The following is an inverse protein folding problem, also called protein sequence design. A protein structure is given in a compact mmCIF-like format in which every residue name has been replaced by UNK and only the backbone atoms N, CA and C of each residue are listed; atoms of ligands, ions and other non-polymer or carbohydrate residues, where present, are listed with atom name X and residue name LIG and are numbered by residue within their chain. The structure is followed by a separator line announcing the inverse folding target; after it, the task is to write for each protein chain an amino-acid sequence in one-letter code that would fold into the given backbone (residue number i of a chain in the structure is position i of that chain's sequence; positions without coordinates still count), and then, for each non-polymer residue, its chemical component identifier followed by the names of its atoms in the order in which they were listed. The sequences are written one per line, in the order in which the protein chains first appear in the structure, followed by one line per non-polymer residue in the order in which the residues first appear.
data_IF_790773594464
#
_entry.id   IF_790773594464
#
_cell.length_a   1.000
_cell.length_b   1.000
_cell.length_c   1.000
_cell.angle_alpha   90.00
_cell.angle_beta   90.00
_cell.angle_gamma   90.00
#
_symmetry.space_group_name_H-M   'P 1'
#
loop_
_entity.id
_entity.type
_entity.pdbx_description
1 polymer ?
#
# COMPACT_ATOMS: atom_id res chain seq x y z
N UNK A 1 13.05 -66.94 -23.18
CA UNK A 1 12.00 -66.05 -22.71
C UNK A 1 12.21 -64.79 -21.83
N UNK A 2 12.17 -63.41 -22.32
CA UNK A 2 13.06 -61.78 -22.51
C UNK A 2 12.44 -61.18 -21.48
N UNK A 3 12.65 -61.01 -20.43
CA UNK A 3 12.46 -59.96 -19.82
C UNK A 3 13.97 -58.78 -19.28
N UNK A 4 14.15 -57.90 -19.79
CA UNK A 4 14.89 -56.70 -18.73
C UNK A 4 14.45 -55.49 -19.33
N UNK A 5 13.99 -54.86 -18.04
CA UNK A 5 12.71 -53.61 -18.04
C UNK A 5 14.06 -52.69 -17.86
N UNK A 6 13.46 -51.39 -18.72
CA UNK A 6 14.56 -50.38 -18.23
C UNK A 6 13.59 -48.99 -19.18
N UNK A 7 12.93 -48.16 -18.00
CA UNK A 7 13.15 -46.78 -17.77
C UNK A 7 12.84 -46.09 -19.04
N UNK A 8 12.23 -44.84 -19.37
CA UNK A 8 12.05 -43.49 -20.41
C UNK A 8 10.76 -42.89 -19.50
N UNK A 9 11.55 -42.35 -18.09
CA UNK A 9 10.89 -40.58 -18.55
C UNK A 9 9.53 -40.06 -18.88
N UNK A 10 8.88 -40.33 -17.73
CA UNK A 10 7.80 -39.35 -17.43
C UNK A 10 8.11 -37.70 -17.69
N UNK A 11 7.55 -37.25 -18.81
CA UNK A 11 7.62 -35.74 -19.24
C UNK A 11 6.34 -34.95 -18.89
N UNK A 12 6.95 -34.67 -17.01
CA UNK A 12 5.92 -33.54 -16.66
C UNK A 12 5.92 -32.25 -17.28
N UNK A 13 5.66 -31.87 -18.51
CA UNK A 13 5.09 -30.41 -18.93
C UNK A 13 4.48 -29.53 -17.94
N UNK A 14 5.46 -29.27 -17.16
CA UNK A 14 4.45 -28.09 -15.69
C UNK A 14 5.38 -26.92 -16.39
N UNK A 15 4.64 -26.28 -16.91
CA UNK A 15 5.09 -24.89 -17.41
C UNK A 15 3.74 -23.96 -18.04
N UNK A 16 2.75 -23.77 -17.26
CA UNK A 16 2.26 -22.61 -18.09
C UNK A 16 1.79 -21.56 -16.16
N UNK A 17 3.07 -21.17 -16.00
CA UNK A 17 3.17 -19.95 -15.02
C UNK A 17 1.89 -19.05 -15.27
N UNK A 18 1.24 -18.63 -14.21
CA UNK A 18 0.29 -17.75 -14.23
C UNK A 18 1.00 -16.75 -13.48
N UNK A 19 2.30 -16.01 -14.07
CA UNK A 19 2.38 -14.70 -13.96
C UNK A 19 0.96 -13.98 -14.49
N UNK A 20 0.31 -13.87 -13.42
CA UNK A 20 -0.51 -12.87 -12.92
C UNK A 20 0.15 -11.53 -13.44
N UNK A 21 -0.27 -11.03 -14.63
CA UNK A 21 -0.19 -9.68 -15.14
C UNK A 21 0.01 -8.61 -13.67
N UNK A 22 1.37 -8.58 -13.02
CA UNK A 22 1.55 -7.96 -12.00
C UNK A 22 1.60 -6.31 -12.78
N UNK A 23 0.30 -5.98 -12.49
CA UNK A 23 -0.23 -4.45 -12.65
C UNK A 23 0.81 -3.97 -11.84
N UNK A 24 2.06 -2.78 -12.40
CA UNK A 24 2.62 -2.29 -12.05
C UNK A 24 2.15 -1.33 -11.29
N UNK A 25 1.86 -1.37 -10.20
CA UNK A 25 1.25 -0.79 -8.74
C UNK A 25 1.89 0.36 -8.87
N UNK A 26 1.40 1.54 -9.16
CA UNK A 26 2.13 3.01 -8.84
C UNK A 26 1.95 3.49 -7.12
N UNK A 27 2.83 2.33 -6.37
CA UNK A 27 3.94 2.73 -4.97
C UNK A 27 4.23 3.71 -5.38
N UNK A 28 4.38 4.84 -4.51
CA UNK A 28 5.04 6.25 -4.63
C UNK A 28 5.58 6.11 -2.67
N UNK A 29 6.91 6.20 -2.60
CA UNK A 29 6.74 6.78 -1.20
C UNK A 29 6.46 7.42 -0.61
N UNK A 30 6.38 7.98 0.63
CA UNK A 30 5.42 8.86 1.16
C UNK A 30 6.61 9.34 2.23
N UNK A 31 7.17 8.55 3.41
CA UNK A 31 7.72 9.17 3.97
C UNK A 31 8.61 7.48 4.39
N UNK A 32 9.89 8.40 5.17
CA UNK A 32 10.85 7.19 5.72
C UNK A 32 11.24 7.85 6.98
N UNK A 33 11.26 6.62 7.99
CA UNK A 33 11.19 7.37 9.08
C UNK A 33 12.43 6.90 9.67
N UNK A 34 12.91 7.46 11.04
CA UNK A 34 13.97 7.22 11.57
C UNK A 34 14.99 6.45 11.68
N UNK A 35 14.43 5.13 11.50
CA UNK A 35 14.53 3.94 12.08
C UNK A 35 14.71 3.01 10.37
N UNK A 36 14.16 4.00 9.30
CA UNK A 36 14.83 3.80 7.76
C UNK A 36 13.38 2.63 7.82
N UNK A 37 12.13 2.68 8.09
CA UNK A 37 10.93 2.44 7.69
C UNK A 37 10.15 3.28 6.68
N UNK A 38 10.49 2.92 5.09
CA UNK A 38 10.05 3.59 4.10
C UNK A 38 8.50 3.15 3.81
N UNK A 39 7.58 4.24 4.23
CA UNK A 39 5.95 4.02 3.80
C UNK A 39 5.68 4.18 2.41
N UNK A 40 4.85 3.50 1.41
CA UNK A 40 4.53 3.76 0.57
C UNK A 40 2.60 3.66 0.07
N UNK A 41 2.72 5.14 -0.59
CA UNK A 41 0.96 5.21 -0.68
C UNK A 41 1.11 4.46 -2.13
N UNK A 42 -0.59 3.47 -2.31
CA UNK A 42 -0.46 2.77 -3.20
C UNK A 42 -1.84 4.24 -3.94
N UNK A 43 -1.42 4.31 -5.09
CA UNK A 43 -2.17 5.71 -6.04
C UNK A 43 -3.72 4.89 -6.76
N UNK A 44 -3.08 3.35 -7.15
CA UNK A 44 -4.20 3.45 -7.96
C UNK A 44 -5.33 3.12 -7.87
N UNK A 45 -5.31 3.00 -6.18
CA UNK A 45 -6.56 2.03 -5.23
C UNK A 45 -7.20 3.59 -4.71
N UNK A 46 -7.11 4.43 -5.10
CA UNK A 46 -7.17 6.12 -3.88
C UNK A 46 -8.68 6.13 -4.37
N UNK A 47 -9.73 6.63 -3.34
CA UNK A 47 -11.14 7.36 -3.74
C UNK A 47 -10.85 8.45 -2.78
N UNK A 48 -11.76 9.47 -3.68
CA UNK A 48 -12.13 10.66 -2.55
C UNK A 48 -13.60 10.78 -2.13
N UNK A 49 -13.77 11.41 -0.52
CA UNK A 49 -15.05 11.30 -0.48
C UNK A 49 -14.84 13.13 0.15
N UNK A 50 -16.35 13.31 0.42
CA UNK A 50 -16.47 14.29 1.19
C UNK A 50 -17.29 14.13 2.92
N UNK A 51 -16.61 14.73 3.67
CA UNK A 51 -17.18 14.63 5.02
C UNK A 51 -18.82 15.20 4.67
N UNK A 52 -19.72 14.82 6.02
CA UNK A 52 -20.73 15.96 6.34
C UNK A 52 -20.32 17.26 6.74
N UNK A 53 -19.33 17.63 6.94
CA UNK A 53 -18.76 18.98 7.42
C UNK A 53 -18.32 19.88 6.51
N UNK A 54 -18.06 18.99 5.10
CA UNK A 54 -17.72 19.28 4.08
C UNK A 54 -15.82 19.13 3.95
N UNK A 55 -15.44 18.15 4.51
CA UNK A 55 -14.22 17.78 4.55
C UNK A 55 -13.80 16.78 3.42
N UNK A 56 -12.78 17.17 2.64
CA UNK A 56 -11.62 16.32 1.48
C UNK A 56 -10.90 15.13 2.23
N UNK A 57 -11.62 14.36 2.27
CA UNK A 57 -10.90 12.59 2.92
C UNK A 57 -10.82 12.03 1.82
N UNK A 58 -9.46 11.12 1.76
CA UNK A 58 -8.85 10.17 1.33
C UNK A 58 -9.06 8.82 1.50
N UNK A 59 -9.56 7.63 1.14
CA UNK A 59 -9.18 6.44 1.39
C UNK A 59 -8.10 5.55 0.16
N UNK A 60 -7.22 5.19 0.84
CA UNK A 60 -6.08 4.95 0.18
C UNK A 60 -5.20 3.73 1.13
N UNK A 61 -4.81 2.58 0.00
CA UNK A 61 -3.81 1.93 0.28
C UNK A 61 -2.17 2.35 1.06
N UNK A 62 -2.18 1.99 2.32
CA UNK A 62 -0.94 2.53 2.56
C UNK A 62 0.16 0.84 2.89
N UNK A 63 1.25 0.96 2.38
CA UNK A 63 2.33 -0.24 3.10
C UNK A 63 3.60 0.19 3.50
N UNK A 64 4.65 -0.50 3.66
CA UNK A 64 5.72 -0.12 3.96
C UNK A 64 6.78 -1.29 3.29
N UNK A 65 7.93 -0.87 2.80
CA UNK A 65 9.11 -1.59 1.90
C UNK A 65 9.08 -2.98 2.61
N UNK A 66 8.75 -4.04 1.70
CA UNK A 66 8.94 -5.20 2.42
C UNK A 66 7.81 -6.05 2.74
N UNK A 67 6.77 -5.28 2.92
CA UNK A 67 5.73 -5.63 3.67
C UNK A 67 4.73 -6.13 2.05
N UNK A 68 4.24 -7.60 2.13
CA UNK A 68 3.81 -8.24 1.16
C UNK A 68 2.20 -7.91 0.83
N UNK A 69 1.63 -6.83 1.80
CA UNK A 69 0.44 -6.95 2.09
C UNK A 69 0.39 -4.87 2.43
N UNK A 70 -1.04 -4.87 1.96
CA UNK A 70 -1.51 -3.36 1.90
C UNK A 70 -2.48 -3.25 3.26
N UNK A 71 -2.32 -2.12 3.69
CA UNK A 71 -3.25 -1.84 4.89
C UNK A 71 -4.46 -0.37 4.47
N UNK A 72 -5.46 -0.38 4.98
CA UNK A 72 -6.76 0.72 4.61
C UNK A 72 -6.20 1.75 5.33
N UNK A 73 -6.09 2.65 4.84
CA UNK A 73 -5.95 4.11 5.40
C UNK A 73 -6.65 5.06 4.90
N UNK A 74 -6.94 6.03 5.81
CA UNK A 74 -8.06 7.29 5.65
C UNK A 74 -7.11 8.63 5.62
N UNK A 75 -7.13 9.24 4.78
CA UNK A 75 -6.22 10.47 5.02
C UNK A 75 -7.49 11.87 4.97
N UNK A 76 -7.37 12.87 6.00
CA UNK A 76 -7.70 14.21 5.87
C UNK A 76 -6.81 15.13 5.37
N UNK A 77 -7.45 15.93 4.03
CA UNK A 77 -6.33 17.03 3.46
C UNK A 77 -6.95 18.50 3.56
N UNK A 78 -7.49 18.98 4.59
CA UNK A 78 -7.60 19.90 5.02
C UNK A 78 -8.24 20.10 6.96
N UNK A 79 -7.14 19.88 7.68
CA UNK A 79 -5.88 20.10 7.46
C UNK A 79 -4.98 18.17 7.10
N UNK A 80 -3.94 18.39 7.05
CA UNK A 80 -3.62 16.57 6.36
C UNK A 80 -3.35 16.38 7.86
N UNK A 81 -4.06 15.09 8.11
CA UNK A 81 -4.23 14.24 8.70
C UNK A 81 -4.10 12.64 8.05
N UNK A 82 -3.97 11.55 8.94
CA UNK A 82 -4.38 10.61 8.64
C UNK A 82 -4.17 9.43 9.88
N UNK A 83 -5.17 8.51 9.53
CA UNK A 83 -5.47 7.40 10.38
C UNK A 83 -5.17 5.87 9.41
N UNK A 84 -4.43 5.23 10.54
CA UNK A 84 -4.27 4.04 9.78
C UNK A 84 -3.48 2.61 10.74
N UNK A 85 -4.80 2.09 11.40
CA UNK A 85 -4.80 1.12 12.62
C UNK A 85 -3.62 -0.06 12.42
N UNK A 86 -3.65 -0.06 11.25
CA UNK A 86 -2.63 -1.00 11.73
C UNK A 86 -0.55 -0.39 11.84
N UNK A 87 -0.86 0.48 12.03
CA UNK A 87 0.52 1.49 11.53
C UNK A 87 0.68 1.97 12.78
N UNK A 88 -0.78 2.23 13.59
CA UNK A 88 -1.00 3.27 14.77
C UNK A 88 -0.86 4.43 14.49
N UNK A 89 -1.19 5.00 13.24
CA UNK A 89 -1.21 6.21 13.24
C UNK A 89 -2.80 6.65 13.66
N UNK A 90 -3.68 7.54 14.23
CA UNK A 90 -4.67 8.16 14.51
C UNK A 90 -4.86 9.09 13.71
N UNK A 91 -6.07 10.26 14.33
CA UNK A 91 -6.11 11.19 14.07
C UNK A 91 -5.85 12.10 15.10
N UNK A 92 -5.23 13.59 14.39
CA UNK A 92 -4.48 14.12 15.44
C UNK A 92 -5.53 14.94 16.40
N UNK A 93 -5.40 15.04 17.45
CA UNK A 93 -5.97 15.79 18.75
C UNK A 93 -6.08 17.24 18.00
N UNK A 94 -7.71 17.35 18.35
CA UNK A 94 -8.45 18.30 17.98
C UNK A 94 -8.44 18.37 16.87
N UNK A 95 -8.20 17.65 15.95
CA UNK A 95 -8.32 17.66 14.33
C UNK A 95 -7.44 18.85 13.15
N UNK A 96 -6.36 19.15 14.49
CA UNK A 96 -5.11 19.86 13.80
C UNK A 96 -4.20 19.47 12.80
N UNK A 97 -4.49 17.81 12.56
CA UNK A 97 -3.29 17.50 11.57
C UNK A 97 -2.32 17.24 12.05
N UNK A 98 -1.45 16.13 11.06
CA UNK A 98 -0.05 16.01 11.75
C UNK A 98 1.18 17.34 10.93
N UNK A 99 2.16 17.60 11.51
CA UNK A 99 2.77 18.86 10.68
C UNK A 99 3.75 18.14 9.85
N UNK A 100 4.58 18.77 8.64
CA UNK A 100 5.24 18.37 7.87
C UNK A 100 6.28 17.91 8.11
N UNK A 101 7.08 16.85 7.29
CA UNK A 101 8.36 16.25 8.21
C UNK A 101 8.13 15.09 9.10
N UNK A 102 7.06 14.89 9.39
CA UNK A 102 6.51 13.75 10.48
C UNK A 102 6.31 12.97 9.08
N UNK A 103 6.34 11.53 9.73
CA UNK A 103 5.68 10.22 8.76
C UNK A 103 4.09 10.40 8.50
N UNK A 104 3.83 10.68 9.26
CA UNK A 104 2.05 10.42 9.41
C UNK A 104 1.45 11.69 8.20
N UNK A 105 2.28 13.18 9.02
CA UNK A 105 1.93 14.15 7.87
C UNK A 105 2.11 13.84 6.05
N UNK A 106 3.63 13.57 6.05
CA UNK A 106 3.74 13.12 4.73
C UNK A 106 3.25 12.62 4.19
N UNK A 107 2.62 11.29 4.96
CA UNK A 107 1.67 10.11 4.09
C UNK A 107 0.37 11.45 3.60
N UNK A 108 -0.34 11.75 4.69
CA UNK A 108 -1.15 12.57 4.67
C UNK A 108 -1.08 13.31 3.13
N UNK A 109 -0.15 13.92 2.94
CA UNK A 109 0.15 15.00 1.94
C UNK A 109 0.12 14.27 0.50
N UNK A 110 1.23 13.01 0.82
CA UNK A 110 0.83 11.83 -0.71
C UNK A 110 -0.50 11.77 -1.09
N UNK A 111 -0.91 11.22 -0.26
CA UNK A 111 -2.48 10.87 -0.48
C UNK A 111 -3.09 12.06 -1.12
N UNK A 112 -2.87 12.87 -0.47
CA UNK A 112 -4.33 14.22 -0.74
C UNK A 112 -3.86 14.52 -1.85
N UNK A 113 -2.71 15.08 -2.33
CA UNK A 113 -1.77 15.76 -3.60
C UNK A 113 -1.54 15.10 -4.51
N UNK A 114 -2.32 14.44 -4.76
CA UNK A 114 -1.62 12.99 -5.81
C UNK A 114 -3.18 12.63 -6.75
N UNK A 115 -3.53 13.13 -7.99
CA UNK A 115 -4.41 13.40 -8.56
C UNK A 115 -4.77 12.05 -9.05
#
# INVERSE_FOLDING_TARGET
MKSVVLNCLFVMTSVLGIAGQASAERLVTAAISTDGIVYQVDLDNRSEYKTKAGWRHVNFWLSTKGDIKKHSAIAACSPYDVQAEYYNFDWHPNNSGYPEGTVAGDIARVACDHP
#
